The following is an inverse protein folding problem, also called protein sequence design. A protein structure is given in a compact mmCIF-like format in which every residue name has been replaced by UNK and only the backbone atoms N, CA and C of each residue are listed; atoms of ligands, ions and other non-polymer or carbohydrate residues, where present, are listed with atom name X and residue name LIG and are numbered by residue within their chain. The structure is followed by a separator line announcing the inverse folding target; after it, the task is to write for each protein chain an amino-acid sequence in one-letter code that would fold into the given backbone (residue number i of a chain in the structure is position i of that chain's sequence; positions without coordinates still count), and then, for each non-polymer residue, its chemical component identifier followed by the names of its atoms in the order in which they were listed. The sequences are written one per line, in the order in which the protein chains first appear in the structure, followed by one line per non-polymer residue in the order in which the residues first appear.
data_IF_409811351125
#
_entry.id   IF_409811351125
#
_cell.length_a   1.000
_cell.length_b   1.000
_cell.length_c   1.000
_cell.angle_alpha   90.00
_cell.angle_beta   90.00
_cell.angle_gamma   90.00
#
_symmetry.space_group_name_H-M   'P 1'
#
loop_
_entity.id
_entity.type
_entity.pdbx_description
1 polymer ?
#
# COMPACT_ATOMS: atom_id res chain seq x y z
N UNK A 1 -20.94 -19.19 -4.61
CA UNK A 1 -19.74 -18.04 -5.27
C UNK A 1 -20.16 -16.98 -4.93
N UNK A 2 -19.22 -16.50 -3.98
CA UNK A 2 -19.21 -15.00 -4.12
C UNK A 2 -18.90 -14.24 -5.21
N UNK A 3 -19.86 -13.06 -4.88
CA UNK A 3 -19.63 -12.18 -6.36
C UNK A 3 -19.65 -11.16 -5.66
N UNK A 4 -18.60 -10.13 -6.24
CA UNK A 4 -18.37 -8.12 -5.72
C UNK A 4 -19.60 -8.09 -6.64
N UNK A 5 -20.89 -7.23 -6.93
CA UNK A 5 -21.51 -6.80 -7.38
C UNK A 5 -20.50 -5.84 -8.17
N UNK A 6 -21.40 -5.59 -9.77
CA UNK A 6 -21.08 -4.43 -10.68
C UNK A 6 -21.01 -3.25 -10.42
N UNK A 7 -22.26 -3.01 -9.76
CA UNK A 7 -23.11 -1.88 -9.17
C UNK A 7 -21.48 -1.31 -8.20
N UNK A 8 -21.11 -1.88 -7.19
CA UNK A 8 -19.81 -2.13 -6.25
C UNK A 8 -18.96 -1.44 -7.20
N UNK A 9 -18.60 -1.56 -7.95
CA UNK A 9 -17.38 -1.37 -9.34
C UNK A 9 -17.22 -0.13 -9.32
N UNK A 10 -18.70 0.69 -9.50
CA UNK A 10 -18.72 1.97 -10.09
C UNK A 10 -18.33 3.07 -9.29
N UNK A 11 -17.32 3.67 -9.41
CA UNK A 11 -16.74 5.11 -8.67
C UNK A 11 -16.42 6.04 -9.15
N UNK A 12 -16.64 7.16 -8.30
CA UNK A 12 -16.50 9.09 -8.47
C UNK A 12 -15.00 8.88 -8.83
N UNK A 13 -14.60 9.11 -10.00
CA UNK A 13 -13.35 9.81 -10.16
C UNK A 13 -12.65 11.19 -10.35
N UNK A 14 -12.26 11.83 -9.48
CA UNK A 14 -12.13 13.12 -9.30
C UNK A 14 -10.48 13.61 -9.03
N UNK A 15 -10.09 13.93 -10.59
CA UNK A 15 -8.72 14.50 -10.82
C UNK A 15 -8.14 15.30 -9.69
N UNK A 16 -7.06 15.22 -8.85
CA UNK A 16 -6.83 16.56 -8.22
C UNK A 16 -4.98 16.72 -8.38
N UNK A 17 -4.85 18.12 -8.64
CA UNK A 17 -3.50 18.43 -9.20
C UNK A 17 -2.45 18.29 -8.15
N UNK A 18 -1.79 17.51 -8.34
CA UNK A 18 -0.50 17.11 -7.48
C UNK A 18 0.73 18.48 -7.80
N UNK A 19 1.49 18.56 -8.87
CA UNK A 19 2.42 19.13 -9.38
C UNK A 19 2.62 19.39 -10.50
N UNK A 20 3.12 20.59 -11.28
CA UNK A 20 3.87 21.04 -13.30
C UNK A 20 3.08 21.57 -13.33
N UNK A 21 2.80 20.94 -14.44
CA UNK A 21 1.50 22.05 -15.68
C UNK A 21 0.42 21.38 -15.10
N UNK A 22 -0.55 22.49 -15.02
CA UNK A 22 -2.20 22.40 -15.45
C UNK A 22 -2.47 21.67 -16.69
N UNK A 23 -1.96 22.26 -17.54
CA UNK A 23 -2.59 21.30 -19.18
C UNK A 23 -2.21 19.97 -19.29
N UNK A 24 -1.04 19.27 -18.53
CA UNK A 24 -0.76 18.29 -18.60
C UNK A 24 -1.41 17.15 -17.46
N UNK A 25 -2.30 16.09 -18.12
CA UNK A 25 -3.19 15.42 -17.60
C UNK A 25 -2.30 14.67 -16.58
N UNK A 26 -1.05 14.16 -17.12
CA UNK A 26 -0.20 13.13 -16.16
C UNK A 26 -0.16 13.79 -14.99
N UNK A 27 -0.09 15.10 -14.54
CA UNK A 27 0.13 15.69 -13.28
C UNK A 27 -1.25 15.87 -12.04
N UNK A 28 -1.92 14.63 -12.78
CA UNK A 28 -3.60 14.72 -11.31
C UNK A 28 -3.06 13.39 -11.00
N UNK A 29 -3.71 13.30 -9.84
CA UNK A 29 -3.84 11.98 -9.09
C UNK A 29 -5.46 11.90 -9.15
N UNK A 30 -5.77 10.53 -10.03
CA UNK A 30 -7.08 9.94 -9.75
C UNK A 30 -7.64 9.85 -8.71
N UNK A 31 -8.55 10.60 -7.53
CA UNK A 31 -9.20 9.82 -6.43
C UNK A 31 -10.27 9.32 -6.98
N UNK A 32 -10.27 7.87 -6.47
CA UNK A 32 -12.08 6.83 -6.68
C UNK A 32 -12.82 7.07 -5.51
N UNK A 33 -14.02 7.65 -5.54
CA UNK A 33 -14.90 7.79 -4.45
C UNK A 33 -15.83 6.57 -4.29
N UNK A 34 -15.71 5.23 -4.15
CA UNK A 34 -16.47 4.17 -4.32
C UNK A 34 -17.66 4.39 -3.28
N UNK A 35 -18.79 3.51 -3.68
CA UNK A 35 -19.92 3.16 -3.04
C UNK A 35 -19.68 3.60 -1.17
N UNK A 36 -20.34 4.20 -0.70
CA UNK A 36 -20.61 3.68 0.77
C UNK A 36 -20.96 2.26 1.11
N UNK A 37 -21.57 1.57 0.43
CA UNK A 37 -21.84 0.16 0.86
C UNK A 37 -20.22 -0.32 0.41
N UNK A 38 -19.91 -0.58 -1.07
CA UNK A 38 -18.36 -1.26 -1.39
C UNK A 38 -17.35 -0.87 -0.13
N UNK A 39 -17.44 0.33 0.22
CA UNK A 39 -16.51 0.76 1.00
C UNK A 39 -16.78 0.17 2.57
N UNK A 40 -17.78 -0.20 2.89
CA UNK A 40 -18.06 -1.09 4.23
C UNK A 40 -17.50 -2.32 4.21
N UNK A 41 -17.98 -2.91 3.10
CA UNK A 41 -17.42 -4.39 2.75
C UNK A 41 -15.90 -4.07 2.58
N UNK A 42 -14.96 -3.63 1.88
CA UNK A 42 -13.60 -3.73 1.71
C UNK A 42 -12.80 -3.14 3.13
N UNK A 43 -13.74 -2.57 4.24
CA UNK A 43 -13.28 -2.29 5.50
C UNK A 43 -13.22 -3.66 6.07
N UNK A 44 -14.12 -4.37 5.93
CA UNK A 44 -14.25 -5.86 6.90
C UNK A 44 -13.15 -6.79 6.28
N UNK A 45 -13.24 -6.65 4.70
CA UNK A 45 -11.93 -7.76 3.76
C UNK A 45 -10.27 -6.99 4.56
N UNK A 46 -10.65 -5.81 4.67
CA UNK A 46 -9.18 -5.08 5.06
C UNK A 46 -9.00 -5.35 6.49
N UNK A 47 -9.95 -5.67 7.52
CA UNK A 47 -9.42 -5.61 8.74
C UNK A 47 -8.87 -7.75 8.75
N UNK A 48 -9.76 -8.20 7.87
CA UNK A 48 -9.33 -9.69 7.95
C UNK A 48 -7.87 -10.06 7.33
N UNK A 49 -7.71 -9.26 6.50
CA UNK A 49 -6.07 -9.53 5.34
C UNK A 49 -5.11 -8.85 6.50
N UNK A 50 -5.64 -7.78 6.81
CA UNK A 50 -4.81 -7.11 8.16
C UNK A 50 -4.61 -7.92 9.27
N UNK A 51 -5.28 -8.96 9.84
CA UNK A 51 -5.80 -9.65 11.09
C UNK A 51 -4.09 -10.87 10.62
N UNK A 52 -4.74 -11.62 9.23
CA UNK A 52 -3.96 -12.42 8.61
C UNK A 52 -2.35 -11.70 8.71
N UNK A 53 -2.09 -10.83 8.07
CA UNK A 53 -0.94 -10.38 7.54
C UNK A 53 -0.03 -10.35 8.92
N UNK A 54 -0.85 -9.71 10.16
CA UNK A 54 -0.02 -9.64 11.43
C UNK A 54 0.55 -11.19 12.01
N UNK A 55 -0.53 -12.04 12.06
CA UNK A 55 -0.43 -13.34 12.57
C UNK A 55 0.37 -14.14 11.96
N UNK A 56 0.71 -13.80 10.85
CA UNK A 56 1.53 -14.95 9.66
C UNK A 56 3.21 -14.12 9.90
N UNK A 57 3.29 -12.83 10.56
CA UNK A 57 4.71 -12.15 10.20
C UNK A 57 5.32 -11.85 8.96
N UNK A 58 3.57 -11.48 8.13
CA UNK A 58 4.30 -11.39 6.64
C UNK A 58 4.84 -10.31 6.13
N UNK A 59 4.53 -8.95 6.99
CA UNK A 59 5.54 -7.90 6.47
C UNK A 59 6.79 -7.67 7.10
N UNK A 60 7.82 -7.19 6.65
CA UNK A 60 9.38 -7.03 7.42
C UNK A 60 9.08 -6.01 8.19
N UNK A 61 9.67 -5.85 9.33
CA UNK A 61 9.73 -5.38 10.46
C UNK A 61 9.91 -3.99 10.53
N UNK A 62 10.76 -3.50 9.18
CA UNK A 62 11.40 -2.35 8.94
C UNK A 62 10.42 -1.47 7.53
N UNK A 63 9.16 -2.12 7.64
CA UNK A 63 8.07 -1.56 6.79
C UNK A 63 6.97 -0.92 7.88
N UNK A 64 7.16 0.68 7.76
CA UNK A 64 5.87 1.57 8.62
C UNK A 64 4.94 1.85 7.66
N UNK A 65 4.99 2.19 6.05
CA UNK A 65 3.81 2.84 5.47
C UNK A 65 2.90 1.38 5.90
N UNK A 66 1.67 2.59 6.17
CA UNK A 66 -0.05 1.71 6.11
C UNK A 66 0.22 0.55 7.21
N UNK A 67 0.87 0.53 8.33
CA UNK A 67 0.75 -0.41 9.39
C UNK A 67 0.58 0.31 10.52
N UNK A 68 -0.18 -0.57 11.63
CA UNK A 68 -0.80 0.09 12.77
C UNK A 68 0.49 0.25 13.72
N UNK A 69 0.72 1.24 14.48
CA UNK A 69 1.68 1.51 15.27
C UNK A 69 2.41 2.39 14.80
N UNK A 70 2.80 2.14 13.95
CA UNK A 70 4.12 2.70 12.76
C UNK A 70 3.64 4.16 12.31
N UNK A 71 4.65 4.98 12.43
CA UNK A 71 4.84 6.47 11.83
C UNK A 71 5.59 6.79 10.65
N UNK A 72 5.94 7.85 10.43
CA UNK A 72 6.78 8.10 9.52
C UNK A 72 7.81 8.95 10.50
N UNK A 73 7.20 9.27 11.60
CA UNK A 73 8.33 9.38 12.85
C UNK A 73 9.10 7.99 13.67
N UNK A 74 8.18 6.88 13.42
CA UNK A 74 9.02 6.14 14.00
C UNK A 74 9.89 5.24 12.86
N UNK A 75 9.76 5.32 11.42
CA UNK A 75 10.84 4.99 10.49
C UNK A 75 11.79 5.84 10.85
N UNK A 76 11.47 7.09 10.30
CA UNK A 76 12.77 8.42 10.51
C UNK A 76 13.76 7.98 11.92
N UNK A 77 13.47 7.93 12.87
CA UNK A 77 13.65 7.56 14.70
C UNK A 77 14.74 6.44 14.01
N UNK A 78 14.05 5.05 14.02
CA UNK A 78 14.71 3.91 13.61
C UNK A 78 16.02 3.83 12.90
N UNK A 79 15.85 4.21 11.75
CA UNK A 79 16.76 4.97 10.65
C UNK A 79 17.73 5.37 11.05
N UNK A 80 17.58 6.69 11.90
CA UNK A 80 18.76 8.02 12.25
C UNK A 80 19.36 7.33 13.25
N UNK A 81 18.87 6.05 13.87
CA UNK A 81 19.55 5.63 15.09
C UNK A 81 20.31 4.70 14.85
N UNK A 82 20.20 3.79 13.93
CA UNK A 82 21.15 2.94 13.32
C UNK A 82 22.14 3.62 12.51
N UNK A 83 21.65 4.74 12.01
CA UNK A 83 23.07 5.63 11.22
C UNK A 83 24.07 6.05 12.28
N UNK A 84 23.58 6.72 13.74
CA UNK A 84 24.30 7.25 14.69
C UNK A 84 24.96 6.01 14.83
N UNK A 85 24.46 4.92 15.32
CA UNK A 85 25.30 3.99 15.78
C UNK A 85 26.43 3.30 15.28
N UNK A 86 26.42 3.23 13.92
CA UNK A 86 27.42 3.06 12.82
C UNK A 86 28.46 4.15 12.59
N UNK A 87 28.24 5.83 12.57
CA UNK A 87 29.49 6.34 13.03
C UNK A 87 30.32 6.36 14.00
N UNK A 88 29.70 6.34 15.13
CA UNK A 88 29.72 5.94 16.88
C UNK A 88 30.81 4.77 17.07
N UNK A 89 31.11 4.03 15.50
CA UNK A 89 31.38 2.46 15.35
C UNK A 89 32.48 2.49 14.51
N UNK A 90 32.78 4.35 13.94
CA UNK A 90 34.00 4.21 12.63
C UNK A 90 33.12 3.70 10.96
N UNK A 91 31.95 3.27 11.19
CA UNK A 91 31.73 2.79 10.74
C UNK A 91 31.07 4.31 8.93
N UNK A 92 30.80 4.24 8.05
CA UNK A 92 30.58 5.21 6.75
C UNK A 92 28.91 4.49 6.47
N UNK A 93 27.97 5.70 6.57
CA UNK A 93 26.75 5.64 6.38
C UNK A 93 26.18 5.69 4.85
N UNK A 94 26.00 4.77 4.30
CA UNK A 94 25.50 5.12 2.40
C UNK A 94 24.22 4.90 2.65
N UNK A 95 23.35 6.07 2.27
CA UNK A 95 21.69 6.20 1.79
C UNK A 95 20.98 6.31 0.56
N UNK A 96 20.13 5.45 0.24
CA UNK A 96 19.77 5.51 -0.99
C UNK A 96 18.15 5.86 -0.79
N UNK A 97 17.67 6.93 -1.73
CA UNK A 97 16.28 6.92 -1.32
C UNK A 97 15.88 6.80 -2.62
N UNK A 98 14.60 5.17 -2.55
CA UNK A 98 13.76 5.20 -3.82
C UNK A 98 12.31 5.57 -4.07
N UNK A 99 12.07 6.16 -4.93
CA UNK A 99 10.58 6.93 -5.12
C UNK A 99 10.12 5.84 -6.92
N UNK A 100 8.81 5.81 -6.28
CA UNK A 100 7.57 5.08 -7.77
C UNK A 100 7.41 6.29 -8.25
N UNK A 101 7.33 6.33 -9.02
CA UNK A 101 6.43 7.31 -9.82
C UNK A 101 4.99 6.50 -9.78
N UNK A 102 3.90 6.99 -9.62
CA UNK A 102 2.56 6.57 -10.18
C UNK A 102 2.57 4.97 -9.23
N UNK A 103 2.82 5.07 -8.17
CA UNK A 103 2.80 3.33 -7.66
C UNK A 103 1.57 2.51 -7.67
N UNK A 104 1.11 2.88 -7.49
CA UNK A 104 -1.20 2.41 -7.42
C UNK A 104 -1.04 2.02 -8.97
N UNK A 105 -0.87 3.17 -9.62
CA UNK A 105 -1.51 3.16 -10.94
C UNK A 105 -0.57 2.15 -11.96
N UNK A 106 0.44 1.52 -11.73
CA UNK A 106 2.13 0.97 -12.09
C UNK A 106 1.52 -0.45 -11.46
N UNK A 107 0.81 -1.06 -10.71
CA UNK A 107 0.45 -2.26 -9.90
C UNK A 107 0.58 -2.93 -11.06
N UNK A 108 1.38 -4.26 -11.53
CA UNK A 108 0.78 -5.17 -12.01
C UNK A 108 -0.64 -6.42 -11.45
N UNK A 109 -1.55 -6.68 -11.97
CA UNK A 109 -1.97 -7.01 -11.05
C UNK A 109 -1.93 -9.10 -10.86
N UNK A 110 -1.79 -9.33 -12.74
CA UNK A 110 -1.17 -11.10 -12.70
C UNK A 110 -0.26 -11.65 -10.91
N UNK A 111 0.70 -9.99 -11.23
CA UNK A 111 1.75 -10.43 -10.24
C UNK A 111 1.37 -10.07 -8.41
N UNK A 112 0.29 -9.37 -9.08
CA UNK A 112 -0.04 -8.94 -6.96
C UNK A 112 -0.72 -10.01 -6.82
N UNK A 113 -2.12 -10.96 -7.57
CA UNK A 113 -2.18 -12.05 -7.45
C UNK A 113 -1.43 -12.89 -7.24
N UNK A 114 -0.39 -13.26 -7.69
CA UNK A 114 0.23 -14.12 -7.86
C UNK A 114 1.15 -14.54 -6.03
N UNK A 115 1.51 -12.77 -5.85
CA UNK A 115 2.27 -13.00 -4.42
C UNK A 115 0.82 -13.07 -3.51
N UNK A 116 -0.06 -12.85 -3.15
CA UNK A 116 -1.02 -13.18 -2.61
C UNK A 116 -0.89 -14.42 -2.49
N UNK A 117 -1.11 -15.47 -3.54
CA UNK A 117 -1.27 -16.82 -3.43
C UNK A 117 -0.03 -17.32 -2.66
N UNK A 118 0.94 -17.13 -3.16
CA UNK A 118 2.48 -17.48 -1.99
C UNK A 118 2.11 -16.85 -0.99
N UNK A 119 1.64 -16.01 -0.01
CA UNK A 119 1.43 -15.69 0.84
C UNK A 119 -0.07 -16.62 1.82
N UNK A 120 -0.67 -17.12 0.77
CA UNK A 120 -1.27 -18.08 1.44
C UNK A 120 -2.81 -17.82 1.69
N UNK A 121 -3.21 -16.69 0.82
CA UNK A 121 -4.16 -16.23 0.64
C UNK A 121 -5.06 -16.73 -0.54
N UNK A 122 -6.21 -17.41 -0.25
CA UNK A 122 -7.14 -18.32 -0.65
C UNK A 122 -7.68 -17.69 -2.12
N UNK A 123 -7.79 -18.53 -3.27
CA UNK A 123 -8.56 -18.44 -4.49
C UNK A 123 -10.02 -17.68 -4.59
N UNK A 124 -10.28 -18.01 -3.62
CA UNK A 124 -11.92 -17.61 -3.41
C UNK A 124 -11.92 -16.09 -2.97
N UNK A 125 -10.91 -16.19 -2.55
CA UNK A 125 -10.74 -13.92 -2.55
C UNK A 125 -10.06 -13.37 -4.20
N UNK A 126 -10.07 -13.85 -4.80
CA UNK A 126 -9.36 -13.46 -6.22
C UNK A 126 -10.55 -13.06 -6.92
N UNK A 127 -11.44 -13.58 -6.74
CA UNK A 127 -12.70 -13.16 -7.71
C UNK A 127 -13.60 -12.13 -7.13
N UNK A 128 -12.74 -11.50 -6.13
CA UNK A 128 -13.29 -10.13 -5.85
C UNK A 128 -12.31 -9.01 -6.14
N UNK A 129 -10.72 -9.37 -6.49
CA UNK A 129 -9.73 -8.52 -6.85
C UNK A 129 -9.85 -8.61 -8.40
#
# INVERSE_FOLDING_TARGET
TAIFPDEWKIDKVSPVFKEGNKTDCGNYRPISVISVVAKLFEGLVYNQLRTFIADNSILVEQQSGFRSQHSTETALLGSTNEWLYNMDSGLINGVLFLDLKKAFDTVDHEILLQKLHLYGIKETTYAWF
#
